data_IF_552790579278
#
_entry.id   IF_552790579278
#
_cell.length_a   1.000
_cell.length_b   1.000
_cell.length_c   1.000
_cell.angle_alpha   90.00
_cell.angle_beta   90.00
_cell.angle_gamma   90.00
#
_symmetry.space_group_name_H-M   'P 1'
#
loop_
_entity.id
_entity.type
_entity.pdbx_description
1 polymer ?
#
# COMPACT_ATOMS: atom_id res chain seq x y z
N UNK A 1 -5.29 10.59 -5.48
CA UNK A 1 -5.47 9.38 -4.90
C UNK A 1 -4.19 8.80 -4.29
N UNK A 2 -3.71 8.56 -2.77
CA UNK A 2 -2.48 8.43 -2.69
C UNK A 2 -2.23 6.61 -2.67
N UNK A 3 -1.54 5.81 -2.79
CA UNK A 3 -1.42 4.75 -3.16
C UNK A 3 0.46 4.13 -2.04
N UNK A 4 0.18 3.53 -1.43
CA UNK A 4 1.48 2.79 -1.00
C UNK A 4 1.53 1.73 -0.50
N UNK A 5 2.72 0.94 0.17
CA UNK A 5 2.47 -0.40 0.68
C UNK A 5 3.52 -0.19 2.05
N UNK A 6 3.21 -1.32 3.38
CA UNK A 6 4.64 -1.38 4.19
C UNK A 6 4.83 -2.92 4.27
N UNK A 7 5.69 -3.20 5.15
CA UNK A 7 5.66 -4.13 5.58
C UNK A 7 7.28 -4.00 7.49
N UNK A 8 6.91 -5.19 7.44
CA UNK A 8 7.92 -5.05 8.98
C UNK A 8 9.64 -4.39 8.89
N UNK A 9 9.64 -4.84 7.56
CA UNK A 9 11.17 -4.13 7.25
C UNK A 9 11.26 -2.55 6.96
N UNK A 10 9.77 -1.54 7.16
CA UNK A 10 9.63 -0.68 6.15
C UNK A 10 8.88 0.07 5.60
N UNK A 11 8.93 1.05 5.00
CA UNK A 11 7.90 1.19 3.66
C UNK A 11 8.66 1.30 2.39
N UNK A 12 7.19 0.73 1.57
CA UNK A 12 7.32 0.25 0.03
C UNK A 12 7.43 2.01 -0.48
N UNK A 13 7.10 1.68 -1.74
CA UNK A 13 7.24 3.28 -2.61
C UNK A 13 5.46 3.40 -1.92
N UNK A 14 5.44 5.02 -2.40
CA UNK A 14 4.30 5.73 -2.57
C UNK A 14 4.00 6.01 -3.61
N UNK A 15 3.13 6.42 -4.51
CA UNK A 15 2.47 6.69 -5.78
C UNK A 15 1.08 7.52 -5.86
N UNK A 16 0.75 8.94 -6.24
CA UNK A 16 -0.48 9.51 -6.75
C UNK A 16 -1.21 8.80 -8.14
N UNK A 17 -1.72 8.31 -7.60
CA UNK A 17 -2.75 8.04 -8.83
C UNK A 17 -3.53 8.77 -9.08
N UNK A 18 -4.12 9.38 -10.27
CA UNK A 18 -4.85 10.10 -10.83
C UNK A 18 -6.14 9.33 -11.36
N UNK A 19 -7.52 9.38 -11.38
CA UNK A 19 -8.64 8.35 -11.51
C UNK A 19 -9.39 6.96 -10.53
N UNK A 20 -10.05 6.78 -10.78
CA UNK A 20 -10.38 5.46 -9.87
C UNK A 20 -9.67 4.61 -10.51
N UNK A 21 -9.94 3.16 -9.90
CA UNK A 21 -9.11 1.92 -10.10
C UNK A 21 -9.52 1.06 -10.42
N UNK A 22 -9.28 -0.05 -11.76
CA UNK A 22 -10.13 -1.29 -12.24
C UNK A 22 -9.09 -1.94 -11.68
N UNK A 23 -9.62 -3.46 -12.41
CA UNK A 23 -8.65 -4.32 -12.24
C UNK A 23 -7.02 -4.52 -12.94
N UNK A 24 -6.83 -3.76 -14.29
CA UNK A 24 -5.75 -3.43 -14.96
C UNK A 24 -4.91 -2.45 -14.35
N UNK A 25 -5.40 -1.67 -13.83
CA UNK A 25 -4.87 -0.15 -13.10
C UNK A 25 -4.14 -0.82 -12.03
N UNK A 26 -4.55 -1.40 -10.96
CA UNK A 26 -4.70 -2.43 -10.09
C UNK A 26 -3.62 -3.04 -10.13
N UNK A 27 -3.34 -3.84 -11.56
CA UNK A 27 -2.55 -4.89 -11.82
C UNK A 27 -0.91 -3.59 -12.30
N UNK A 28 -1.43 -2.66 -13.23
CA UNK A 28 0.10 -1.39 -12.67
C UNK A 28 0.75 -0.85 -11.61
N UNK A 29 -0.64 -1.02 -10.66
CA UNK A 29 -0.27 -0.36 -9.44
C UNK A 29 0.67 -1.51 -8.24
N UNK A 30 0.58 -2.60 -8.94
CA UNK A 30 1.33 -3.80 -8.05
C UNK A 30 2.89 -4.17 -8.79
N UNK A 31 2.69 -4.01 -9.99
CA UNK A 31 3.65 -4.06 -11.01
C UNK A 31 5.07 -2.96 -10.30
N UNK A 32 4.61 -1.27 -10.43
CA UNK A 32 5.17 -0.50 -10.08
C UNK A 32 5.73 -0.01 -8.60
N UNK A 33 4.72 -0.67 -7.83
CA UNK A 33 4.87 0.21 -6.51
C UNK A 33 5.23 -1.53 -6.21
N UNK A 34 4.26 -2.92 -5.81
CA UNK A 34 4.34 -3.58 -4.57
C UNK A 34 5.62 -4.47 -4.92
N UNK A 35 5.51 -4.73 -6.02
CA UNK A 35 7.12 -5.85 -6.67
C UNK A 35 8.21 -5.16 -6.64
N UNK A 36 8.67 -4.17 -6.50
CA UNK A 36 9.88 -3.46 -6.11
C UNK A 36 9.86 -3.34 -4.96
N UNK A 37 9.23 -2.84 -3.99
CA UNK A 37 9.54 -2.98 -2.74
C UNK A 37 9.38 -4.06 -2.13
N UNK A 38 8.67 -5.01 -2.40
CA UNK A 38 9.07 -6.74 -2.12
C UNK A 38 10.22 -6.97 -2.37
N UNK A 39 11.51 -6.33 -3.91
CA UNK A 39 12.19 -6.81 -3.55
C UNK A 39 13.37 -6.37 -2.92
N UNK A 40 12.97 -4.87 -2.42
CA UNK A 40 14.10 -3.84 -1.52
C UNK A 40 13.71 -4.17 -0.50
N UNK A 41 12.35 -4.54 0.06
CA UNK A 41 12.27 -4.61 1.40
C UNK A 41 12.53 -5.88 2.10
N UNK A 42 11.96 -7.12 1.49
CA UNK A 42 11.98 -9.16 1.77
C UNK A 42 13.41 -9.98 1.24
N UNK A 43 13.85 -8.77 0.07
CA UNK A 43 15.50 -9.41 -0.72
C UNK A 43 15.02 -10.86 -0.95
N UNK A 44 14.04 -11.71 -1.37
CA UNK A 44 13.68 -12.33 -1.93
C UNK A 44 13.21 -13.36 -0.59
N UNK A 45 13.39 -12.87 0.33
CA UNK A 45 12.58 -14.02 1.29
C UNK A 45 11.03 -14.04 1.14
N UNK A 46 10.64 -15.47 1.41
CA UNK A 46 9.22 -15.54 1.60
C UNK A 46 8.68 -14.46 2.21
N UNK A 47 7.03 -13.80 1.36
CA UNK A 47 6.11 -12.82 2.16
C UNK A 47 5.03 -13.26 2.12
N UNK A 48 4.01 -12.76 2.77
CA UNK A 48 2.80 -12.86 2.90
C UNK A 48 2.02 -11.60 2.14
N UNK A 49 1.29 -11.71 1.24
CA UNK A 49 0.94 -10.09 0.91
C UNK A 49 -0.58 -9.79 1.02
N UNK A 50 -0.98 -8.87 2.31
CA UNK A 50 -2.48 -8.44 2.40
C UNK A 50 -2.61 -7.21 1.60
N UNK A 51 -4.68 -8.20 0.93
CA UNK A 51 -4.69 -7.01 0.53
C UNK A 51 -6.68 -6.95 0.86
N UNK A 52 -7.49 -5.76 0.23
CA UNK A 52 -8.75 -5.84 1.00
C UNK A 52 -9.83 -6.95 -0.19
N UNK A 53 -10.82 -6.95 -0.15
CA UNK A 53 -11.24 -7.67 -1.13
C UNK A 53 -12.40 -7.05 -1.77
N UNK A 54 -11.58 -5.73 -1.98
CA UNK A 54 -12.13 -5.06 -3.25
C UNK A 54 -12.46 -5.50 -4.91
N UNK A 55 -13.37 -4.77 -5.50
CA UNK A 55 -13.46 -5.57 -6.49
C UNK A 55 -12.88 -5.78 -7.43
N UNK A 56 -11.79 -4.96 -7.65
CA UNK A 56 -10.45 -4.56 -8.51
C UNK A 56 -9.46 -5.88 -8.31
N UNK A 57 -9.13 -6.32 -6.64
CA UNK A 57 -8.50 -6.79 -6.01
C UNK A 57 -8.38 -8.29 -6.25
N UNK A 58 -10.08 -8.34 -6.23
CA UNK A 58 -10.68 -9.58 -6.26
C UNK A 58 -11.14 -10.31 -7.85
N UNK A 59 -10.64 -9.59 -8.50
CA UNK A 59 -10.81 -9.36 -10.25
C UNK A 59 -10.41 -11.08 -10.55
N UNK A 60 -11.12 -12.26 -11.56
CA UNK A 60 -10.11 -12.65 -11.92
C UNK A 60 -8.67 -12.57 -12.91
N UNK A 61 -8.16 -11.69 -13.24
CA UNK A 61 -7.22 -11.17 -13.93
C UNK A 61 -6.44 -10.84 -12.82
N UNK A 62 -6.97 -10.03 -12.16
CA UNK A 62 -5.79 -10.05 -10.84
C UNK A 62 -5.73 -11.07 -9.99
N UNK A 63 -6.22 -11.77 -9.69
CA UNK A 63 -6.35 -13.06 -9.31
C UNK A 63 -5.17 -14.26 -9.83
N UNK A 64 -5.76 -14.28 -11.21
CA UNK A 64 -4.65 -15.10 -12.36
C UNK A 64 -3.27 -14.44 -12.11
N UNK A 65 -3.18 -13.14 -12.63
CA UNK A 65 -1.73 -12.17 -12.25
C UNK A 65 -0.95 -12.78 -11.26
N UNK A 66 -1.54 -12.49 -9.80
CA UNK A 66 -1.17 -13.06 -8.87
C UNK A 66 -0.95 -14.26 -8.70
N UNK A 67 -1.45 -15.46 -8.98
CA UNK A 67 -1.23 -16.14 -8.91
C UNK A 67 0.60 -16.66 -10.01
N UNK A 68 -0.30 -16.91 -11.16
CA UNK A 68 1.39 -16.58 -12.03
C UNK A 68 2.43 -16.23 -11.72
N UNK A 69 2.56 -15.07 -10.67
CA UNK A 69 3.70 -14.56 -10.21
C UNK A 69 4.12 -15.46 -8.83
N UNK A 70 3.21 -16.41 -8.92
CA UNK A 70 3.45 -17.12 -6.47
C UNK A 70 3.33 -16.28 -6.05
N UNK A 71 2.47 -15.27 -6.35
CA UNK A 71 2.45 -14.40 -4.84
C UNK A 71 1.72 -15.17 -3.91
N UNK A 72 1.59 -15.13 -2.79
CA UNK A 72 1.05 -15.71 -1.38
C UNK A 72 0.25 -14.51 -0.74
N UNK A 73 -0.88 -15.05 -1.51
CA UNK A 73 -2.07 -13.21 -0.30
C UNK A 73 -2.79 -14.34 0.84
N UNK A 74 -2.34 -12.91 1.70
CA UNK A 74 -3.70 -13.57 2.74
C UNK A 74 -5.04 -12.94 2.54
N UNK A 75 -5.70 -14.17 2.90
CA UNK A 75 -7.25 -13.96 2.55
C UNK A 75 -7.90 -13.22 3.68
N UNK A 76 -8.52 -11.52 3.43
CA UNK A 76 -8.89 -10.82 4.20
C UNK A 76 -10.31 -10.97 4.72
N UNK A 77 -11.02 -10.94 5.99
CA UNK A 77 -12.51 -11.21 6.05
C UNK A 77 -13.17 -9.83 5.62
N UNK A 78 -14.17 -10.32 5.40
CA UNK A 78 -15.33 -9.26 4.86
C UNK A 78 -15.34 -7.92 5.50
N UNK A 79 -15.62 -6.55 5.05
CA UNK A 79 -15.99 -5.18 6.09
C UNK A 79 -15.05 -5.17 7.30
N UNK A 80 -14.06 -5.91 6.80
CA UNK A 80 -12.76 -5.46 8.08
C UNK A 80 -11.61 -4.74 8.24
N UNK A 81 -12.03 -3.14 7.64
CA UNK A 81 -11.00 -2.40 7.11
C UNK A 81 -9.73 -2.03 8.29
N UNK A 82 -10.25 -2.37 9.47
CA UNK A 82 -9.66 -1.90 11.20
C UNK A 82 -8.74 -2.86 11.10
N UNK A 83 -8.17 -4.18 10.25
CA UNK A 83 -7.22 -5.36 10.35
C UNK A 83 -6.23 -4.70 10.01
N UNK A 84 -6.09 -3.64 8.92
CA UNK A 84 -5.01 -3.10 8.14
C UNK A 84 -4.42 -2.43 9.03
N UNK A 85 -2.76 -2.75 9.06
CA UNK A 85 -1.98 -2.16 9.92
C UNK A 85 -1.61 -0.75 9.31
N UNK A 86 -1.90 -0.22 7.93
CA UNK A 86 -1.37 0.91 7.26
C UNK A 86 -2.64 1.84 7.50
N UNK A 87 -4.15 1.69 7.97
CA UNK A 87 -5.32 2.52 7.56
C UNK A 87 -4.75 3.39 9.36
N UNK A 88 -4.41 2.90 10.15
CA UNK A 88 -3.34 3.36 11.16
C UNK A 88 -2.74 4.18 10.74
N UNK A 89 -1.72 4.25 9.94
CA UNK A 89 -0.68 4.96 9.24
C UNK A 89 -1.66 6.49 8.81
N UNK A 90 -2.62 5.87 7.61
CA UNK A 90 -2.90 7.15 6.82
C UNK A 90 -4.06 7.91 7.91
N UNK A 91 -4.58 7.58 8.82
CA UNK A 91 -5.59 8.08 10.09
C UNK A 91 -4.47 9.20 9.99
N UNK A 92 -3.17 8.89 10.77
CA UNK A 92 -1.99 9.77 11.52
C UNK A 92 -1.46 10.45 10.38
N UNK A 93 -1.65 10.62 9.68
CA UNK A 93 -1.24 11.57 8.13
C UNK A 93 -2.29 12.34 7.72
N UNK A 94 -3.47 11.37 7.56
CA UNK A 94 -4.73 12.30 7.66
C UNK A 94 -4.83 13.57 8.65
N UNK A 95 -4.42 13.60 10.24
CA UNK A 95 -4.31 14.12 11.35
C UNK A 95 -3.54 15.43 11.23
N UNK A 96 -2.27 14.77 10.75
CA UNK A 96 -1.24 15.56 10.63
C UNK A 96 -1.46 16.91 9.03
N UNK A 97 -1.79 16.05 8.32
CA UNK A 97 -1.92 17.26 7.27
C UNK A 97 -3.23 18.43 6.99
N UNK A 98 -3.99 17.69 7.84
CA UNK A 98 -5.32 18.71 8.61
C UNK A 98 -4.83 19.63 9.27
N UNK A 99 -3.23 19.49 9.65
CA UNK A 99 -2.88 20.75 11.08
C UNK A 99 -1.92 21.61 10.03
N UNK A 100 -1.19 21.08 9.36
CA UNK A 100 -0.16 21.67 8.34
C UNK A 100 -0.88 22.72 7.18
N UNK A 101 -2.18 22.02 6.85
CA UNK A 101 -3.34 22.76 5.52
C UNK A 101 -2.28 23.17 4.37
N UNK A 102 -1.60 22.12 4.10
CA UNK A 102 -0.67 22.69 2.70
C UNK A 102 -1.92 23.11 1.60
N UNK A 103 -0.88 23.84 0.91
CA UNK A 103 -1.79 24.50 -0.14
C UNK A 103 -1.32 23.63 -1.93
N UNK A 104 -0.52 22.85 -1.63
CA UNK A 104 -0.12 21.71 -2.61
C UNK A 104 -0.15 20.11 -2.29
N UNK A 105 -0.42 19.52 -3.34
CA UNK A 105 -0.47 18.10 -2.62
C UNK A 105 1.01 17.07 -2.94
N UNK A 106 1.63 18.06 -3.60
CA UNK A 106 3.35 17.79 -3.52
C UNK A 106 4.14 17.80 -2.26
N UNK A 107 3.51 18.66 -2.00
CA UNK A 107 4.31 18.70 -0.38
C UNK A 107 3.89 18.14 1.03
N UNK A 108 3.07 17.28 0.55
CA UNK A 108 2.24 16.09 1.24
C UNK A 108 3.06 14.56 1.16
N UNK A 109 3.75 14.52 0.03
CA UNK A 109 4.13 13.25 0.09
C UNK A 109 6.04 12.72 0.79
N UNK A 110 6.64 14.28 0.34
CA UNK A 110 8.07 14.06 0.35
C UNK A 110 8.66 14.18 2.38
N UNK A 111 7.92 14.59 3.32
CA UNK A 111 8.77 14.69 4.14
C UNK A 111 7.64 13.50 5.72
N UNK A 112 6.83 13.51 5.37
CA UNK A 112 5.90 12.74 6.48
C UNK A 112 5.65 11.59 6.57
N UNK A 113 5.71 11.06 5.34
CA UNK A 113 5.30 9.71 5.39
C UNK A 113 6.34 8.60 5.30
N UNK A 114 7.41 8.79 5.22
CA UNK A 114 8.85 7.56 5.39
C UNK A 114 9.06 8.11 7.09
N UNK A 115 8.92 9.45 8.13
CA UNK A 115 9.02 9.56 9.24
C UNK A 115 8.33 8.91 10.20
N UNK A 116 6.81 8.47 9.81
CA UNK A 116 6.01 7.87 10.54
C UNK A 116 6.14 6.43 10.60
N UNK A 117 6.81 5.65 10.04
CA UNK A 117 7.16 4.09 9.51
C UNK A 117 8.05 3.71 10.53
N UNK A 118 9.13 4.86 10.77
CA UNK A 118 9.97 4.51 11.76
C UNK A 118 9.84 4.26 12.86
N UNK A 119 8.49 5.42 13.70
CA UNK A 119 7.98 5.22 14.99
C UNK A 119 7.01 4.49 15.21
N UNK A 120 6.58 3.46 14.24
CA UNK A 120 5.60 2.93 14.39
C UNK A 120 6.04 1.24 14.23
N UNK A 121 7.18 1.15 13.79
CA UNK A 121 7.91 0.04 13.60
C UNK A 121 9.02 -0.71 14.67
N UNK A 122 8.97 0.50 15.28
CA UNK A 122 10.50 0.34 16.84
C UNK A 122 11.72 0.22 16.01
N UNK A 123 11.90 0.78 15.16
CA UNK A 123 13.47 1.28 14.61
C UNK A 123 14.13 2.32 14.51
#
# INVERSE_FOLDING_TARGET
MVRGCMSTCGMGSLHMWKGTINADSYIQVLEQLMLPSRRHLFQGRPCIFPHDNARPHTASITMSWLHRRRIRVLKWPACSPDLSPIENIWRIIKRKVRQRRPKTVEFFLATEIQHYCCLLLGV
#
